data_IF_719370187273
#
_entry.id   IF_719370187273
#
_cell.length_a   1.000
_cell.length_b   1.000
_cell.length_c   1.000
_cell.angle_alpha   90.00
_cell.angle_beta   90.00
_cell.angle_gamma   90.00
#
_symmetry.space_group_name_H-M   'P 1'
#
loop_
_entity.id
_entity.type
_entity.pdbx_description
1 polymer ?
#
# COMPACT_ATOMS: atom_id res chain seq x y z
N UNK A 1 23.01 14.41 5.05
CA UNK A 1 23.25 14.26 3.63
C UNK A 1 21.83 13.80 3.52
N UNK A 2 20.71 14.24 2.50
CA UNK A 2 19.19 13.29 2.64
C UNK A 2 19.65 11.60 1.89
N UNK A 3 18.89 10.97 2.55
CA UNK A 3 19.19 9.49 2.14
C UNK A 3 18.62 9.80 0.99
N UNK A 4 19.49 8.95 -0.06
CA UNK A 4 18.37 9.06 -1.74
C UNK A 4 17.03 7.67 -1.21
N UNK A 5 16.04 8.18 -2.28
CA UNK A 5 15.36 7.60 -2.24
C UNK A 5 15.48 6.11 -2.36
N UNK A 6 14.49 4.78 -1.40
CA UNK A 6 15.21 3.15 -2.09
C UNK A 6 14.59 3.31 -3.26
N UNK A 7 15.45 2.61 -4.57
CA UNK A 7 14.77 1.68 -5.68
C UNK A 7 14.24 -0.09 -5.30
N UNK A 8 13.55 -0.39 -5.03
CA UNK A 8 12.98 -1.89 -5.05
C UNK A 8 12.74 -2.81 -6.42
N UNK A 9 13.42 -3.62 -6.63
CA UNK A 9 13.34 -4.09 -8.44
C UNK A 9 13.32 -6.12 -8.10
N UNK A 10 12.24 -6.48 -9.26
CA UNK A 10 12.17 -7.44 -9.24
C UNK A 10 12.28 -8.18 -10.21
N UNK A 11 11.98 -9.37 -11.40
CA UNK A 11 11.94 -9.82 -12.25
C UNK A 11 11.30 -8.03 -13.77
N UNK A 12 9.70 -8.26 -13.01
CA UNK A 12 9.09 -7.33 -13.68
C UNK A 12 8.61 -6.27 -13.50
N UNK A 13 8.50 -5.70 -12.25
CA UNK A 13 8.30 -4.41 -11.96
C UNK A 13 9.54 -3.51 -10.95
N UNK A 14 9.61 -1.97 -10.81
CA UNK A 14 10.41 -1.56 -10.39
C UNK A 14 9.53 -0.56 -9.32
N UNK A 15 9.38 -0.02 -8.03
CA UNK A 15 9.06 0.11 -7.17
C UNK A 15 10.44 1.71 -6.78
N UNK A 16 9.44 2.98 -7.34
CA UNK A 16 10.31 3.98 -7.45
C UNK A 16 9.77 5.24 -6.99
N UNK A 17 9.95 6.39 -6.21
CA UNK A 17 9.65 7.33 -5.47
C UNK A 17 8.77 8.22 -6.79
N UNK A 18 7.77 8.72 -6.21
CA UNK A 18 6.46 9.52 -7.32
C UNK A 18 7.31 10.46 -7.40
N UNK A 19 6.52 11.14 -8.92
CA UNK A 19 7.35 12.22 -9.79
C UNK A 19 5.95 12.73 -10.10
N UNK A 20 5.85 14.04 -10.55
CA UNK A 20 4.63 14.77 -10.44
C UNK A 20 4.06 14.43 -11.89
N UNK A 21 4.31 13.38 -12.92
CA UNK A 21 3.57 13.27 -13.99
C UNK A 21 2.84 11.87 -13.45
N UNK A 22 3.28 11.49 -12.43
CA UNK A 22 2.52 10.26 -11.55
C UNK A 22 1.08 10.96 -11.16
N UNK A 23 0.60 11.99 -11.07
CA UNK A 23 -0.51 12.15 -10.75
C UNK A 23 -1.48 11.60 -11.20
N UNK A 24 -1.94 11.73 -12.50
CA UNK A 24 -2.76 11.52 -13.23
C UNK A 24 -3.34 9.52 -13.57
N UNK A 25 -2.18 9.05 -12.80
CA UNK A 25 -2.59 7.66 -12.68
C UNK A 25 -2.53 7.61 -11.35
N UNK A 26 -2.62 8.11 -10.44
CA UNK A 26 -2.91 8.23 -9.40
C UNK A 26 -4.50 9.04 -8.74
N UNK A 27 -4.49 9.60 -9.81
CA UNK A 27 -5.99 10.29 -9.54
C UNK A 27 -7.01 9.20 -10.19
N UNK A 28 -6.35 8.43 -11.45
CA UNK A 28 -7.36 7.43 -12.18
C UNK A 28 -7.41 5.99 -11.05
N UNK A 29 -6.14 5.69 -10.58
CA UNK A 29 -6.29 4.53 -9.49
C UNK A 29 -7.64 5.15 -8.59
N UNK A 30 -7.64 6.18 -7.43
CA UNK A 30 -8.10 6.55 -6.45
C UNK A 30 -9.10 7.26 -6.80
N UNK A 31 -9.84 7.41 -7.73
CA UNK A 31 -11.08 7.45 -8.47
C UNK A 31 -11.86 6.46 -9.24
N UNK A 32 -11.57 5.12 -9.29
CA UNK A 32 -11.68 4.01 -9.69
C UNK A 32 -13.02 3.53 -8.94
N UNK A 33 -13.90 2.90 -9.17
CA UNK A 33 -14.74 2.65 -8.29
C UNK A 33 -15.02 1.20 -7.93
N UNK A 34 -14.07 0.37 -8.51
CA UNK A 34 -13.52 -1.04 -8.44
C UNK A 34 -12.32 -0.75 -6.75
N UNK A 35 -11.49 -0.06 -7.10
CA UNK A 35 -10.76 0.20 -5.91
C UNK A 35 -10.96 1.13 -5.01
N UNK A 36 -11.51 2.28 -4.49
CA UNK A 36 -12.25 2.93 -3.90
C UNK A 36 -13.75 2.31 -2.84
N UNK A 37 -14.05 0.97 -3.77
CA UNK A 37 -14.60 0.58 -3.04
C UNK A 37 -14.68 -0.36 -1.69
N UNK A 38 -13.22 -0.35 -1.74
CA UNK A 38 -12.74 -0.95 0.00
C UNK A 38 -11.13 -0.31 0.06
N UNK A 39 -11.07 0.78 -0.67
CA UNK A 39 -9.90 1.69 -0.02
C UNK A 39 -10.81 2.95 0.99
N UNK A 40 -9.71 3.60 1.80
CA UNK A 40 -10.60 4.60 2.40
C UNK A 40 -10.27 5.85 1.79
N UNK A 41 -9.76 5.86 1.11
CA UNK A 41 -9.65 7.43 0.33
C UNK A 41 -9.67 7.37 -0.89
N UNK A 42 -10.69 8.06 -1.62
CA UNK A 42 -11.09 8.87 -3.08
C UNK A 42 -11.46 10.42 -3.11
N UNK A 43 -10.69 10.09 -4.45
CA UNK A 43 -10.58 11.77 -4.80
C UNK A 43 -11.89 11.98 -6.27
N UNK A 44 -12.35 13.01 -6.28
CA UNK A 44 -13.28 13.26 -7.10
C UNK A 44 -12.67 14.23 -8.47
N UNK A 45 -10.83 14.57 -8.14
CA UNK A 45 -10.49 15.72 -8.92
C UNK A 45 -8.86 15.66 -9.12
N UNK A 46 -8.43 15.84 -10.18
CA UNK A 46 -7.04 15.50 -10.02
C UNK A 46 -6.17 17.02 -8.99
N UNK A 47 -6.87 18.10 -9.06
CA UNK A 47 -6.52 18.97 -7.94
C UNK A 47 -6.81 18.76 -6.69
N UNK A 48 -7.56 17.84 -6.35
CA UNK A 48 -7.49 17.45 -4.92
C UNK A 48 -6.78 16.16 -4.66
N UNK A 49 -6.77 15.75 -5.81
CA UNK A 49 -5.27 14.42 -5.77
C UNK A 49 -3.85 14.49 -5.26
N UNK A 50 -3.76 15.89 -5.69
CA UNK A 50 -2.53 16.61 -5.11
C UNK A 50 -2.20 16.75 -3.66
N UNK A 51 -3.43 16.66 -3.02
CA UNK A 51 -3.15 16.53 -1.39
C UNK A 51 -2.54 15.02 -0.90
N UNK A 52 -3.26 13.62 -1.92
CA UNK A 52 -2.10 12.77 -2.25
C UNK A 52 -0.77 12.22 -2.47
N UNK A 53 -0.80 13.44 -3.20
CA UNK A 53 0.95 13.40 -3.78
C UNK A 53 1.59 13.90 -2.96
N UNK A 54 1.21 14.80 -1.91
CA UNK A 54 1.82 15.75 -1.21
C UNK A 54 2.49 14.68 0.63
N UNK A 55 1.06 13.79 0.34
CA UNK A 55 0.51 13.04 1.76
C UNK A 55 1.82 11.67 1.45
N UNK A 56 2.62 11.15 0.37
CA UNK A 56 3.42 10.27 0.12
C UNK A 56 4.74 10.71 0.00
N UNK A 57 4.84 12.32 -0.15
CA UNK A 57 6.04 13.00 0.20
C UNK A 57 6.20 13.49 2.10
N UNK A 58 5.26 13.39 2.58
CA UNK A 58 5.39 13.89 4.42
C UNK A 58 5.53 12.68 4.73
N UNK A 59 5.26 11.64 4.57
CA UNK A 59 5.36 10.52 4.93
C UNK A 59 6.69 10.13 5.32
N UNK A 60 7.54 10.46 4.37
CA UNK A 60 9.17 10.13 4.37
C UNK A 60 9.57 11.43 5.14
N UNK A 61 9.62 12.62 4.61
CA UNK A 61 9.81 13.80 5.26
C UNK A 61 9.77 13.68 6.90
N UNK A 62 8.42 12.78 7.53
CA UNK A 62 8.42 12.75 9.13
C UNK A 62 8.74 11.38 9.63
N UNK A 63 9.11 10.50 8.11
CA UNK A 63 9.76 9.06 9.09
C UNK A 63 8.35 8.50 9.40
N UNK A 64 7.27 8.90 9.05
CA UNK A 64 6.35 7.98 9.26
C UNK A 64 5.80 7.10 9.15
N UNK A 65 6.02 7.06 7.04
CA UNK A 65 5.75 5.56 6.35
C UNK A 65 7.17 6.42 5.06
N UNK A 66 6.71 5.49 3.93
CA UNK A 66 7.24 4.87 3.19
C UNK A 66 6.58 4.44 1.52
N UNK A 67 6.02 5.13 0.45
CA UNK A 67 5.44 4.85 -0.25
C UNK A 67 6.28 4.62 -1.81
N UNK A 68 5.44 3.72 -2.58
CA UNK A 68 6.54 4.06 -3.85
C UNK A 68 5.32 3.56 -5.16
N UNK A 69 5.16 4.63 -6.15
CA UNK A 69 4.58 4.14 -7.14
C UNK A 69 5.97 2.56 -7.54
N UNK A 70 4.40 1.61 -7.81
CA UNK A 70 4.85 0.72 -8.37
C UNK A 70 4.65 0.24 -10.42
N UNK A 71 5.84 0.07 -10.72
CA UNK A 71 5.58 0.02 -12.45
C UNK A 71 6.19 -0.81 -13.21
N UNK A 72 5.77 -1.04 -14.16
CA UNK A 72 6.78 -1.98 -15.59
C UNK A 72 8.07 -1.96 -15.11
N UNK A 73 8.78 -2.51 -15.52
CA UNK A 73 10.25 -2.27 -15.76
C UNK A 73 10.41 -2.92 -17.03
N UNK A 74 9.46 -3.27 -18.02
CA UNK A 74 9.92 -3.51 -19.41
C UNK A 74 9.82 -2.10 -20.00
N UNK A 75 8.56 -1.46 -19.77
CA UNK A 75 8.33 0.02 -20.61
C UNK A 75 8.15 1.32 -19.62
N UNK A 76 8.12 1.32 -18.15
CA UNK A 76 8.24 1.89 -17.35
C UNK A 76 6.79 2.56 -16.69
N UNK A 77 5.85 1.62 -17.52
CA UNK A 77 4.15 1.46 -17.41
C UNK A 77 3.42 1.79 -15.51
N UNK A 78 3.45 3.26 -15.15
CA UNK A 78 2.59 3.00 -13.61
C UNK A 78 1.33 2.02 -13.32
N UNK A 79 1.60 1.12 -12.15
CA UNK A 79 0.43 0.16 -12.42
C UNK A 79 -0.19 0.03 -11.37
N UNK A 80 0.49 1.24 -10.05
CA UNK A 80 0.02 0.92 -9.17
C UNK A 80 0.53 1.52 -7.85
N UNK A 81 0.44 1.72 -6.88
CA UNK A 81 1.07 1.88 -5.39
C UNK A 81 1.00 1.02 -4.44
N UNK A 82 2.46 1.29 -3.75
CA UNK A 82 2.38 0.26 -3.00
C UNK A 82 3.42 1.06 -1.40
N UNK A 83 3.12 1.08 -0.08
CA UNK A 83 4.06 0.64 0.74
C UNK A 83 3.51 1.24 2.23
N UNK A 84 4.24 1.53 3.71
CA UNK A 84 4.47 1.17 4.46
C UNK A 84 4.06 2.64 5.02
N UNK A 85 3.33 2.68 6.35
CA UNK A 85 2.16 3.73 6.99
C UNK A 85 1.95 3.59 8.18
N UNK A 86 2.01 4.97 9.12
CA UNK A 86 1.84 4.58 10.61
C UNK A 86 3.03 3.93 11.24
N UNK A 87 4.09 3.94 10.87
CA UNK A 87 5.55 3.14 11.64
C UNK A 87 5.89 4.23 12.91
N UNK A 88 6.00 2.85 13.69
CA UNK A 88 6.23 3.18 15.09
C UNK A 88 7.52 2.62 15.32
N UNK A 89 8.43 3.43 15.46
CA UNK A 89 10.17 2.91 15.97
C UNK A 89 10.16 2.22 17.25
N UNK A 90 8.73 3.06 18.07
CA UNK A 90 9.28 2.13 19.67
C UNK A 90 8.56 0.86 19.28
N UNK A 91 7.72 0.54 18.74
CA UNK A 91 6.95 -0.95 18.93
C UNK A 91 7.39 -1.54 17.43
N UNK A 92 8.21 -1.12 16.98
CA UNK A 92 8.72 -2.04 15.49
C UNK A 92 7.94 -2.41 14.68
N UNK A 93 6.56 -1.49 14.30
CA UNK A 93 5.70 -1.85 13.53
C UNK A 93 5.30 -1.06 12.36
N UNK A 94 4.71 -1.59 11.54
CA UNK A 94 4.19 -0.46 10.53
C UNK A 94 2.77 -1.04 9.85
N UNK A 95 2.17 -0.35 8.81
CA UNK A 95 1.13 -0.71 8.15
C UNK A 95 1.25 -0.83 6.71
N UNK A 96 0.79 -1.65 6.17
CA UNK A 96 0.92 -1.99 4.45
C UNK A 96 -0.23 -1.68 4.26
N UNK A 97 -0.09 -0.62 2.78
CA UNK A 97 -1.41 -0.39 1.99
C UNK A 97 -0.43 -0.62 0.54
N UNK A 98 -1.61 -0.90 -0.29
CA UNK A 98 -1.10 -1.63 -1.53
C UNK A 98 -2.87 -1.39 -2.20
N UNK A 99 -2.09 -0.68 -3.85
CA UNK A 99 -3.59 -0.70 -4.68
C UNK A 99 -3.20 -0.85 -6.11
N UNK A 100 -3.81 -1.66 -7.37
CA UNK A 100 -3.01 -2.04 -8.61
C UNK A 100 -4.59 -1.27 -9.26
N UNK A 101 -3.89 -0.86 -10.39
CA UNK A 101 -4.77 0.19 -11.96
C UNK A 101 -6.10 -1.54 -12.14
N UNK A 102 -7.04 -1.63 -12.23
CA UNK A 102 -8.47 -2.57 -12.65
C UNK A 102 -7.06 -3.25 -13.66
N UNK A 103 -6.87 -2.69 -14.67
CA UNK A 103 -6.25 -3.44 -15.85
C UNK A 103 -4.68 -4.18 -15.74
N UNK A 104 -4.32 -4.32 -14.87
CA UNK A 104 -2.95 -4.46 -13.79
C UNK A 104 -3.73 -6.20 -13.07
N UNK A 105 -4.71 -6.33 -12.56
CA UNK A 105 -5.25 -7.43 -11.89
C UNK A 105 -4.89 -8.51 -12.41
N UNK A 106 -4.89 -9.65 -11.63
CA UNK A 106 -4.80 -11.03 -11.90
C UNK A 106 -3.46 -11.41 -12.53
N UNK A 107 -2.62 -10.46 -13.12
CA UNK A 107 -1.14 -10.74 -13.85
C UNK A 107 -0.39 -10.78 -12.67
N UNK A 108 -0.33 -11.32 -11.36
CA UNK A 108 0.39 -11.26 -10.30
C UNK A 108 1.52 -10.08 -9.85
N UNK A 109 1.37 -9.10 -10.07
CA UNK A 109 2.13 -8.18 -9.83
C UNK A 109 1.97 -7.26 -8.32
N UNK A 110 0.87 -7.95 -7.96
CA UNK A 110 0.51 -7.56 -6.38
C UNK A 110 1.97 -8.84 -5.47
N UNK A 111 1.60 -9.82 -5.96
CA UNK A 111 2.63 -10.90 -5.25
C UNK A 111 3.94 -10.64 -5.03
N UNK A 112 4.07 -10.11 -6.42
CA UNK A 112 5.70 -9.46 -6.84
C UNK A 112 6.27 -8.44 -6.12
N UNK A 113 5.15 -7.48 -5.81
CA UNK A 113 5.24 -5.85 -5.71
C UNK A 113 5.32 -6.54 -3.81
N UNK A 114 4.77 -6.58 -3.50
CA UNK A 114 4.46 -7.02 -1.88
C UNK A 114 5.65 -7.17 -0.96
N UNK A 115 6.24 -8.17 -1.44
CA UNK A 115 7.62 -8.96 -1.00
C UNK A 115 8.54 -7.58 -0.65
N UNK A 116 8.56 -7.40 -1.87
CA UNK A 116 10.12 -6.15 -1.57
C UNK A 116 9.28 -5.10 -0.92
N UNK A 117 8.22 -4.80 -0.21
CA UNK A 117 7.85 -3.61 0.19
C UNK A 117 8.35 -4.02 1.57
N UNK A 118 7.44 -5.32 2.33
CA UNK A 118 7.34 -5.66 3.42
C UNK A 118 8.67 -6.41 3.88
N UNK A 119 9.97 -6.63 2.74
CA UNK A 119 11.01 -7.33 3.22
C UNK A 119 11.96 -5.93 3.25
N UNK A 120 11.49 -4.49 2.54
CA UNK A 120 12.38 -3.34 2.82
C UNK A 120 11.86 -2.82 4.61
N UNK A 121 11.06 -3.36 4.98
CA UNK A 121 9.81 -2.92 5.97
C UNK A 121 11.01 -3.93 6.97
N UNK A 122 10.85 -4.74 6.97
CA UNK A 122 11.84 -5.49 8.31
C UNK A 122 12.96 -5.76 8.24
N UNK A 123 13.92 -5.34 6.71
CA UNK A 123 15.73 -5.55 6.50
C UNK A 123 16.01 -4.33 6.92
N UNK A 124 15.48 -3.15 6.21
CA UNK A 124 16.29 -1.68 6.04
C UNK A 124 15.56 -0.87 7.32
N UNK A 125 14.23 -1.03 7.32
CA UNK A 125 13.88 0.48 8.58
C UNK A 125 13.83 -0.82 10.05
N UNK A 126 13.62 -1.86 9.96
CA UNK A 126 14.17 -2.74 11.29
C UNK A 126 12.74 -3.12 11.87
N UNK A 127 11.93 -3.11 10.93
CA UNK A 127 10.26 -3.85 11.97
C UNK A 127 10.33 -4.55 12.15
N UNK A 128 9.61 -4.82 13.14
CA UNK A 128 9.07 -6.13 13.55
C UNK A 128 7.83 -7.03 12.84
N UNK A 129 7.09 -6.16 13.20
CA UNK A 129 5.82 -6.11 12.85
C UNK A 129 5.18 -5.57 11.57
N UNK A 130 4.16 -6.13 10.60
CA UNK A 130 3.59 -5.37 9.57
C UNK A 130 2.17 -5.92 10.13
N UNK A 131 1.24 -4.87 9.72
CA UNK A 131 -0.01 -5.07 9.61
C UNK A 131 -0.99 -4.67 8.42
N UNK A 132 -1.96 -5.32 8.73
CA UNK A 132 -2.82 -5.30 7.13
C UNK A 132 -3.97 -4.89 7.44
N UNK A 133 -5.06 -3.94 7.33
CA UNK A 133 -5.94 -3.59 7.71
C UNK A 133 -7.58 -4.19 6.75
N UNK A 134 -8.25 -4.91 6.55
CA UNK A 134 -9.04 -5.31 5.61
C UNK A 134 -10.33 -5.69 5.73
N UNK A 135 -11.44 -4.70 4.77
CA UNK A 135 -12.42 -5.12 5.43
C UNK A 135 -13.91 -6.30 5.35
N UNK A 136 -13.67 -6.72 6.07
CA UNK A 136 -14.53 -8.20 6.22
C UNK A 136 -14.92 -9.08 4.99
N UNK A 137 -15.51 -7.99 4.13
CA UNK A 137 -16.11 -8.41 2.94
C UNK A 137 -15.22 -8.21 1.28
N UNK A 138 -13.79 -8.06 1.70
CA UNK A 138 -13.23 -7.44 1.10
C UNK A 138 -12.09 -9.38 0.23
N UNK A 139 -12.77 -10.03 0.07
CA UNK A 139 -12.35 -11.50 0.01
C UNK A 139 -10.88 -11.25 -0.90
N UNK A 140 -10.87 -10.67 -1.91
CA UNK A 140 -9.66 -10.40 -3.25
C UNK A 140 -8.55 -10.14 -1.87
N UNK A 141 -8.50 -9.16 -1.12
CA UNK A 141 -6.99 -8.77 -0.43
C UNK A 141 -6.77 -9.94 0.67
N UNK A 142 -8.08 -10.50 1.52
CA UNK A 142 -7.78 -11.24 1.92
C UNK A 142 -7.32 -12.93 1.57
N UNK A 143 -7.61 -13.42 0.39
CA UNK A 143 -6.58 -13.92 -0.37
C UNK A 143 -5.68 -13.48 -0.85
N UNK A 144 -5.23 -12.15 -1.05
CA UNK A 144 -3.88 -12.10 -1.43
C UNK A 144 -2.82 -11.72 -0.34
N UNK A 145 -3.28 -11.47 0.90
CA UNK A 145 -2.65 -11.30 2.18
C UNK A 145 -2.34 -12.81 2.62
N UNK A 146 -3.19 -13.68 2.36
CA UNK A 146 -2.89 -15.15 2.49
C UNK A 146 -1.42 -16.32 2.31
N UNK A 147 -2.16 -15.60 0.54
CA UNK A 147 -0.68 -15.72 -0.57
C UNK A 147 0.57 -15.40 0.16
N UNK A 148 0.65 -13.90 0.57
CA UNK A 148 2.00 -13.61 1.19
C UNK A 148 2.27 -13.99 2.52
N UNK A 149 1.72 -14.86 2.89
CA UNK A 149 1.30 -15.20 4.77
C UNK A 149 1.59 -14.33 5.56
N UNK A 150 0.77 -13.56 5.17
CA UNK A 150 0.13 -12.86 6.25
C UNK A 150 -1.03 -13.53 7.24
N UNK A 151 -0.93 -14.10 8.64
CA UNK A 151 -1.64 -14.66 9.43
C UNK A 151 -2.89 -13.59 9.64
N UNK A 152 -4.19 -14.16 9.91
CA UNK A 152 -5.34 -13.69 10.37
C UNK A 152 -5.57 -13.35 11.58
N UNK A 153 -5.58 -12.24 12.80
CA UNK A 153 -5.39 -12.30 13.95
C UNK A 153 -6.69 -11.87 14.56
N UNK A 154 -7.77 -11.94 13.75
CA UNK A 154 -8.80 -11.35 14.46
C UNK A 154 -9.77 -10.28 13.71
N UNK A 155 -10.35 -9.30 13.76
CA UNK A 155 -11.77 -9.05 13.70
C UNK A 155 -12.37 -8.51 14.63
N UNK A 156 -12.21 -6.71 14.05
CA UNK A 156 -12.79 -5.14 14.34
C UNK A 156 -14.20 -5.17 14.05
N UNK A 157 -14.86 -5.59 15.06
CA UNK A 157 -16.61 -5.38 15.13
C UNK A 157 -16.84 -3.81 14.52
N UNK A 158 -17.60 -3.55 13.66
CA UNK A 158 -18.53 -2.11 13.86
C UNK A 158 -17.41 -1.08 14.01
N UNK A 159 -16.19 -0.99 13.30
CA UNK A 159 -15.45 -0.54 14.15
C UNK A 159 -14.96 1.38 13.19
N UNK A 160 -15.53 1.84 11.85
CA UNK A 160 -15.39 2.05 10.96
C UNK A 160 -16.78 2.69 10.64
N UNK A 161 -16.96 3.53 9.87
CA UNK A 161 -18.29 4.11 9.43
C UNK A 161 -18.00 4.80 8.15
N UNK A 162 -18.39 4.10 7.04
CA UNK A 162 -18.24 3.72 5.09
C UNK A 162 -19.58 3.90 5.03
N UNK A 163 -20.18 5.29 4.25
CA UNK A 163 -21.04 5.47 3.27
C UNK A 163 -22.30 5.26 4.42
N UNK A 164 -22.18 5.66 5.67
CA UNK A 164 -23.74 5.71 6.47
C UNK A 164 -23.55 4.64 6.97
N UNK A 165 -22.72 3.30 6.96
CA UNK A 165 -22.91 2.22 7.47
C UNK A 165 -21.38 1.65 8.05
N UNK A 166 -21.72 0.91 9.66
CA UNK A 166 -20.85 0.36 10.03
C UNK A 166 -19.77 -0.69 8.97
N UNK A 167 -18.73 -0.61 8.82
CA UNK A 167 -18.08 -1.63 8.35
C UNK A 167 -17.02 -2.36 9.73
N UNK A 168 -16.53 -3.79 9.29
CA UNK A 168 -15.80 -4.75 10.18
C UNK A 168 -14.45 -4.82 9.83
N UNK A 169 -13.06 -4.79 10.29
CA UNK A 169 -11.97 -4.94 9.75
C UNK A 169 -10.93 -5.93 10.46
N UNK A 170 -11.21 -6.62 9.12
CA UNK A 170 -9.71 -8.17 9.83
C UNK A 170 -8.40 -7.20 9.99
N UNK A 171 -7.52 -8.05 10.92
CA UNK A 171 -6.74 -7.82 11.40
C UNK A 171 -5.62 -8.91 10.69
N UNK A 172 -4.73 -8.48 9.40
CA UNK A 172 -3.50 -9.51 9.29
C UNK A 172 -2.23 -8.83 9.62
N UNK A 173 -1.81 -9.64 9.84
CA UNK A 173 -0.14 -9.41 10.67
C UNK A 173 0.63 -10.24 9.89
N UNK A 174 1.98 -9.88 9.40
CA UNK A 174 3.13 -10.40 9.46
C UNK A 174 4.51 -10.21 9.81
N UNK A 175 4.98 -11.15 10.98
CA UNK A 175 6.07 -10.62 11.98
C UNK A 175 6.99 -11.73 11.34
N UNK A 176 8.51 -11.19 11.52
CA UNK A 176 9.94 -11.37 11.37
C UNK A 176 9.80 -12.75 12.89
N UNK A 177 9.71 -13.95 11.87
CA UNK A 177 10.23 -15.07 13.31
C UNK A 177 11.79 -14.86 13.34
N UNK A 178 12.46 -14.60 14.15
CA UNK A 178 13.70 -14.93 14.25
C UNK A 178 14.22 -16.24 14.69
#
# INVERSE_FOLDING_TARGET
MRRKFPILESERVVLRQFVDSDLENVFKGLSHPDIIHYYGISFDSLDATKEQMKWFADLEKNETGIWWAVCSKDDGRFLGAGGLNNLSKENKKGEIGFWLLPENWGKGFMTESMPLVFNYGFNSIGLHRIEGFVETENENCKKALARLKFNLEGTMRDCEIKNNAFISLDIYAKIVVK
#
